data_IF_307041517627
#
_entry.id   IF_307041517627
#
_cell.length_a   1.000
_cell.length_b   1.000
_cell.length_c   1.000
_cell.angle_alpha   90.00
_cell.angle_beta   90.00
_cell.angle_gamma   90.00
#
_symmetry.space_group_name_H-M   'P 1'
#
loop_
_entity.id
_entity.type
_entity.pdbx_description
1 polymer ?
#
# COMPACT_ATOMS: atom_id res chain seq x y z
N UNK A 1 22.71 -0.89 -8.59
CA UNK A 1 21.21 -0.44 -9.20
C UNK A 1 21.27 1.21 -9.95
N UNK A 2 21.82 1.85 -8.86
CA UNK A 2 21.93 3.23 -9.57
C UNK A 2 23.10 3.21 -10.83
N UNK A 3 24.02 2.90 -10.92
CA UNK A 3 24.88 2.78 -12.38
C UNK A 3 23.79 2.14 -13.69
N UNK A 4 23.18 1.36 -13.67
CA UNK A 4 21.90 0.83 -14.39
C UNK A 4 21.11 1.67 -14.45
N UNK A 5 20.23 2.80 -13.44
CA UNK A 5 19.67 3.52 -13.72
C UNK A 5 19.62 4.45 -14.48
N UNK A 6 21.19 5.21 -14.80
CA UNK A 6 21.65 6.16 -14.65
C UNK A 6 22.39 6.13 -16.66
N UNK A 7 22.57 4.68 -17.06
CA UNK A 7 22.79 4.03 -18.26
C UNK A 7 21.62 4.24 -18.95
N UNK A 8 20.00 3.67 -18.43
CA UNK A 8 19.09 3.72 -18.65
C UNK A 8 18.38 5.19 -19.12
N UNK A 9 19.13 6.21 -19.09
CA UNK A 9 18.66 7.69 -18.77
C UNK A 9 17.52 7.76 -17.74
N UNK A 10 17.14 7.24 -16.49
CA UNK A 10 16.93 7.47 -15.24
C UNK A 10 17.84 8.17 -14.42
N UNK A 11 17.39 9.33 -14.28
CA UNK A 11 18.22 10.44 -13.21
C UNK A 11 18.08 10.25 -12.06
N UNK A 12 19.01 10.06 -10.88
CA UNK A 12 18.78 10.06 -10.00
C UNK A 12 18.35 11.23 -9.23
N UNK A 13 17.18 11.53 -8.53
CA UNK A 13 16.10 12.06 -8.20
C UNK A 13 15.95 11.88 -6.30
N UNK A 14 15.47 13.04 -5.78
CA UNK A 14 15.30 13.11 -4.50
C UNK A 14 14.07 13.42 -4.00
N UNK A 15 13.23 12.98 -3.02
CA UNK A 15 12.04 13.45 -2.57
C UNK A 15 12.01 14.74 -1.35
N UNK A 16 13.31 14.97 -0.91
CA UNK A 16 13.47 15.56 0.57
C UNK A 16 12.37 15.00 2.16
N UNK A 17 11.86 15.96 2.27
CA UNK A 17 11.13 15.70 3.32
C UNK A 17 9.21 15.62 2.81
N UNK A 18 9.55 15.58 1.45
CA UNK A 18 7.65 15.38 0.68
C UNK A 18 7.74 13.63 0.46
N UNK A 19 7.91 13.44 1.36
CA UNK A 19 7.25 11.59 1.72
C UNK A 19 5.63 11.12 0.49
N UNK A 20 4.93 12.06 0.21
CA UNK A 20 3.82 11.77 -0.48
C UNK A 20 4.23 11.46 -1.52
N UNK A 21 5.58 11.76 -2.70
CA UNK A 21 5.46 11.36 -3.94
C UNK A 21 6.67 9.57 -3.67
N UNK A 22 7.03 9.88 -2.49
CA UNK A 22 7.40 8.14 -2.36
C UNK A 22 6.24 7.09 -1.80
N UNK A 23 5.11 7.81 -1.39
CA UNK A 23 3.73 6.57 -1.06
C UNK A 23 3.29 6.89 -2.65
N UNK A 24 3.10 7.53 -2.93
CA UNK A 24 2.42 7.61 -4.10
C UNK A 24 3.10 6.79 -5.23
N UNK A 25 4.97 6.88 -5.35
CA UNK A 25 5.82 5.75 -6.34
C UNK A 25 5.32 4.18 -5.63
N UNK A 26 5.24 4.39 -4.57
CA UNK A 26 4.48 2.77 -4.15
C UNK A 26 3.14 2.09 -4.42
N UNK A 27 2.24 3.01 -4.79
CA UNK A 27 0.97 2.52 -5.16
C UNK A 27 1.38 2.35 -6.67
N UNK A 28 1.57 2.84 -7.49
CA UNK A 28 2.50 2.85 -8.72
C UNK A 28 2.70 1.76 -8.93
N UNK A 29 3.61 0.92 -8.08
CA UNK A 29 4.23 -0.20 -8.02
C UNK A 29 3.18 -1.06 -8.00
N UNK A 30 2.75 -1.20 -6.69
CA UNK A 30 2.26 -2.28 -6.12
C UNK A 30 0.45 -1.70 -5.64
N UNK A 31 0.12 -1.50 -6.35
CA UNK A 31 -1.68 -1.27 -6.08
C UNK A 31 -2.66 -2.32 -5.99
N UNK A 32 -1.85 -3.59 -6.29
CA UNK A 32 -2.49 -4.29 -5.92
C UNK A 32 -2.25 -5.00 -4.06
N UNK A 33 -1.44 -4.41 -3.38
CA UNK A 33 -1.27 -4.79 -2.14
C UNK A 33 -1.48 -3.14 -1.16
N UNK A 34 -2.98 -3.42 -1.31
CA UNK A 34 -3.82 -2.36 -0.60
C UNK A 34 -4.74 -2.83 0.09
N UNK A 35 -4.93 -2.17 1.56
CA UNK A 35 -5.41 -2.58 2.83
C UNK A 35 -6.17 -1.88 3.09
N UNK A 36 -7.87 -1.72 3.59
CA UNK A 36 -8.66 -1.28 4.02
C UNK A 36 -9.13 -1.65 5.67
N UNK A 37 -8.98 -0.75 6.51
CA UNK A 37 -9.59 -0.92 7.99
C UNK A 37 -11.22 -1.18 7.45
N UNK A 38 -11.58 -2.18 8.34
CA UNK A 38 -13.01 -2.19 8.22
C UNK A 38 -13.11 -2.35 9.56
N UNK A 39 -15.08 -2.21 10.15
CA UNK A 39 -15.26 -1.56 11.11
C UNK A 39 -15.08 -2.16 12.64
N UNK A 40 -15.07 -3.86 12.44
CA UNK A 40 -14.49 -5.05 13.28
C UNK A 40 -13.17 -4.37 13.77
N UNK A 41 -12.48 -4.03 13.22
CA UNK A 41 -11.16 -3.68 13.34
C UNK A 41 -9.71 -4.35 12.85
N UNK A 42 -10.08 -5.42 12.04
CA UNK A 42 -9.10 -5.86 10.99
C UNK A 42 -9.43 -5.48 9.82
N UNK A 43 -8.23 -5.91 8.89
CA UNK A 43 -7.89 -5.45 7.25
C UNK A 43 -8.12 -6.30 6.23
N UNK A 44 -9.23 -5.90 5.24
CA UNK A 44 -9.50 -6.18 4.10
C UNK A 44 -8.59 -5.96 2.90
N UNK A 45 -7.69 -6.91 2.19
CA UNK A 45 -7.35 -6.39 1.18
C UNK A 45 -8.11 -5.86 -0.27
N UNK A 46 -8.27 -4.85 -0.63
CA UNK A 46 -8.56 -4.01 -2.00
C UNK A 46 -8.81 -5.93 -2.42
N UNK A 47 -8.11 -6.33 -3.57
CA UNK A 47 -7.69 -7.16 -4.54
C UNK A 47 -8.59 -8.71 -4.43
N UNK A 48 -8.02 -8.76 -3.03
CA UNK A 48 -8.66 -10.63 -3.13
C UNK A 48 -9.90 -10.65 -1.86
N UNK A 49 -9.93 -9.47 -1.06
CA UNK A 49 -10.89 -9.45 0.00
C UNK A 49 -9.88 -10.45 1.22
N UNK A 50 -9.13 -10.68 1.66
CA UNK A 50 -8.22 -11.49 2.26
C UNK A 50 -8.12 -10.70 3.86
N UNK A 51 -8.82 -11.59 4.95
CA UNK A 51 -8.35 -10.95 6.39
C UNK A 51 -7.05 -10.64 6.47
N UNK A 52 -6.62 -9.72 6.95
CA UNK A 52 -4.94 -9.64 6.83
C UNK A 52 -5.23 -8.36 8.34
N UNK A 53 -3.90 -8.69 8.95
CA UNK A 53 -3.55 -8.03 9.97
C UNK A 53 -2.46 -6.65 10.13
N UNK A 54 -1.89 -5.68 10.58
CA UNK A 54 -0.84 -5.54 11.04
C UNK A 54 0.48 -5.98 11.76
N UNK A 55 1.30 -6.12 11.07
CA UNK A 55 2.74 -6.92 11.74
C UNK A 55 2.64 -6.38 13.55
N UNK A 56 2.81 -7.28 14.51
CA UNK A 56 2.90 -5.99 15.73
C UNK A 56 4.46 -5.56 16.34
N UNK A 57 5.37 -5.46 15.10
CA UNK A 57 6.71 -4.95 15.13
C UNK A 57 6.58 -3.58 14.09
N UNK A 58 5.62 -3.33 13.24
CA UNK A 58 5.34 -2.15 12.73
C UNK A 58 5.13 -1.05 13.72
N UNK A 59 5.37 0.41 13.52
CA UNK A 59 4.99 1.34 14.19
C UNK A 59 3.58 1.60 14.22
N UNK A 60 2.96 0.97 13.19
CA UNK A 60 1.56 1.42 13.07
C UNK A 60 0.22 0.45 13.72
N UNK A 61 0.62 -0.56 14.12
CA UNK A 61 0.22 -1.37 14.98
C UNK A 61 -0.78 -1.26 15.52
N UNK A 62 -0.91 0.03 16.76
CA UNK A 62 -1.26 0.55 17.38
C UNK A 62 -2.06 2.17 16.62
N UNK A 63 -1.64 2.59 15.89
CA UNK A 63 -2.46 4.05 15.21
C UNK A 63 -3.89 3.24 14.20
N UNK A 64 -3.86 1.96 13.79
CA UNK A 64 -4.33 1.61 12.78
C UNK A 64 -5.42 2.62 11.79
N UNK A 65 -4.29 2.71 10.82
CA UNK A 65 -4.65 4.18 9.75
C UNK A 65 -5.88 3.15 8.88
N UNK A 66 -6.65 4.15 8.33
CA UNK A 66 -8.01 3.32 7.80
C UNK A 66 -7.80 2.69 6.21
N UNK A 67 -6.71 3.28 6.01
CA UNK A 67 -5.99 2.37 4.23
C UNK A 67 -4.44 2.42 4.28
N UNK A 68 -4.14 1.78 3.50
CA UNK A 68 -2.65 1.26 4.31
C UNK A 68 -1.92 0.74 2.72
N UNK A 69 -1.12 0.41 2.53
CA UNK A 69 -0.18 -0.43 1.08
C UNK A 69 0.88 -0.72 2.21
N UNK A 70 0.71 -2.80 1.36
CA UNK A 70 1.97 -2.75 2.27
C UNK A 70 2.82 -3.83 1.25
N UNK A 71 4.28 -4.36 1.53
CA UNK A 71 5.16 -4.88 0.72
C UNK A 71 4.46 -6.45 0.61
N UNK A 72 4.99 -7.31 1.73
CA UNK A 72 4.57 -8.70 1.69
C UNK A 72 3.23 -8.99 2.87
N UNK A 73 3.04 -10.38 2.53
CA UNK A 73 2.04 -10.94 3.86
C UNK A 73 3.13 -11.96 4.26
N UNK A 74 3.00 -12.27 5.83
CA UNK A 74 3.23 -13.44 6.34
C UNK A 74 2.12 -14.27 7.25
N UNK A 75 2.30 -15.77 6.51
CA UNK A 75 1.61 -16.46 7.62
C UNK A 75 2.57 -17.22 8.65
N UNK A 76 1.97 -16.92 10.09
CA UNK A 76 2.81 -17.30 11.47
C UNK A 76 1.92 -18.06 12.20
N UNK A 77 0.56 -17.66 11.94
CA UNK A 77 -0.90 -18.19 12.35
C UNK A 77 -2.25 -17.21 12.08
N UNK A 78 -1.87 -15.86 12.04
CA UNK A 78 -2.72 -15.18 11.28
C UNK A 78 -1.87 -14.45 10.24
N UNK A 79 -2.50 -14.14 8.98
CA UNK A 79 -2.09 -13.42 7.96
C UNK A 79 -1.82 -11.85 7.87
N UNK A 80 -0.35 -11.49 8.21
CA UNK A 80 0.69 -10.21 8.93
C UNK A 80 0.84 -9.48 7.38
N UNK A 81 0.37 -8.22 7.61
CA UNK A 81 1.45 -7.57 6.55
C UNK A 81 2.53 -6.80 6.93
N UNK A 82 3.86 -6.63 6.04
CA UNK A 82 4.95 -6.46 6.52
C UNK A 82 5.04 -5.22 5.85
N UNK A 83 5.63 -4.04 6.10
CA UNK A 83 6.48 -3.05 5.31
C UNK A 83 5.01 -2.09 4.82
N UNK A 84 4.55 -1.86 5.87
CA UNK A 84 3.18 -0.92 5.57
C UNK A 84 3.15 0.38 5.87
N UNK A 85 2.72 1.14 4.82
CA UNK A 85 2.52 2.97 5.04
C UNK A 85 1.38 2.88 4.75
N UNK A 86 0.41 4.07 5.52
CA UNK A 86 -0.55 5.13 5.51
C UNK A 86 -0.06 5.99 3.64
N UNK A 87 -1.60 5.43 3.23
CA UNK A 87 -1.74 5.97 2.08
C UNK A 87 -3.68 6.42 1.93
N UNK A 88 -3.65 7.88 1.32
CA UNK A 88 -4.82 8.25 1.20
C UNK A 88 -5.62 8.11 0.32
N UNK A 89 -6.81 8.11 -0.20
CA UNK A 89 -7.91 7.74 -0.61
C UNK A 89 -7.78 8.24 -2.22
N UNK A 90 -7.88 10.07 -1.97
CA UNK A 90 -7.71 10.21 -3.29
C UNK A 90 -6.32 9.77 -4.48
N UNK A 91 -5.93 9.30 -3.99
CA UNK A 91 -4.59 8.77 -4.98
C UNK A 91 -4.54 7.37 -5.18
N UNK A 92 -5.33 6.58 -4.67
CA UNK A 92 -5.46 5.45 -5.10
C UNK A 92 -6.60 5.35 -5.86
N UNK A 93 -7.89 6.47 -6.42
CA UNK A 93 -8.84 6.62 -7.35
C UNK A 93 -7.77 7.14 -8.59
N UNK A 94 -6.50 7.85 -8.40
CA UNK A 94 -6.06 8.36 -9.84
C UNK A 94 -5.01 7.31 -9.88
N UNK A 95 -4.31 6.35 -9.10
CA UNK A 95 -2.95 5.89 -9.32
C UNK A 95 -3.34 4.28 -9.98
N UNK A 96 -4.83 4.01 -9.72
CA UNK A 96 -5.12 2.44 -9.83
C UNK A 96 -5.64 2.39 -11.72
N UNK A 97 -5.73 1.20 -12.26
CA UNK A 97 -6.29 0.96 -12.81
C UNK A 97 -7.65 1.41 -13.11
N UNK A 98 -8.89 2.07 -14.18
CA UNK A 98 -9.82 2.37 -14.01
C UNK A 98 -11.08 0.94 -13.27
N UNK A 99 -10.45 0.20 -14.84
CA UNK A 99 -10.93 -1.38 -14.57
C UNK A 99 -10.69 -1.96 -12.78
N UNK A 100 -9.67 -1.83 -12.41
CA UNK A 100 -9.68 -2.43 -11.20
C UNK A 100 -10.18 -1.60 -9.73
N UNK A 101 -10.16 -0.05 -9.70
CA UNK A 101 -11.01 0.28 -9.09
C UNK A 101 -12.50 -0.07 -8.92
N UNK A 102 -13.47 0.25 -9.99
CA UNK A 102 -14.75 0.02 -10.08
C UNK A 102 -14.58 -1.40 -9.53
N UNK A 103 -14.14 -2.47 -9.92
CA UNK A 103 -14.28 -3.96 -9.49
C UNK A 103 -13.91 -3.83 -8.02
N UNK A 104 -13.25 -3.50 -6.91
CA UNK A 104 -12.86 -3.58 -6.07
C UNK A 104 -13.24 -2.40 -5.04
N UNK A 105 -12.68 -1.61 -5.62
CA UNK A 105 -13.15 -0.21 -4.33
C UNK A 105 -14.85 0.15 -4.05
N UNK A 106 -15.06 0.26 -5.78
CA UNK A 106 -16.97 0.88 -5.33
C UNK A 106 -18.08 -0.01 -5.38
N UNK A 107 -17.56 -1.28 -4.47
CA UNK A 107 -18.57 -1.73 -3.86
C UNK A 107 -18.89 -1.56 -2.60
N UNK A 108 -19.25 -0.55 -1.98
CA UNK A 108 -19.94 -0.61 -0.68
C UNK A 108 -21.60 0.18 -0.89
#
# INVERSE_FOLDING_TARGET
>A
MIDLCMKSGISKSSCGQETEKVRKGLIAGNFSNIAQLQKEGHYLTIGSKQVVHIHPSSVLFRSKPPLLIFGELVMTGKCYMRQVSTIEPEWVSLMMPSSYFKRHCLTG
#
